data_IF_052803970484
#
_entry.id   IF_052803970484
#
_cell.length_a   1.000
_cell.length_b   1.000
_cell.length_c   1.000
_cell.angle_alpha   90.00
_cell.angle_beta   90.00
_cell.angle_gamma   90.00
#
_symmetry.space_group_name_H-M   'P 1'
#
loop_
_entity.id
_entity.type
_entity.pdbx_description
1 polymer ?
#
# COMPACT_ATOMS: atom_id res chain seq x y z
N UNK A 1 -53.38 -2.83 -1.16
CA UNK A 1 -52.25 -2.28 -1.98
C UNK A 1 -51.35 -2.30 -0.94
N UNK A 2 -50.11 -2.96 -0.53
CA UNK A 2 -49.30 -2.60 0.62
C UNK A 2 -47.80 -1.64 0.30
N UNK A 3 -48.15 -0.78 1.32
CA UNK A 3 -47.43 0.70 1.18
C UNK A 3 -46.02 0.51 1.43
N UNK A 4 -44.68 0.11 0.97
CA UNK A 4 -43.40 -0.08 0.86
C UNK A 4 -42.89 0.84 1.79
N UNK A 5 -42.01 0.96 3.02
CA UNK A 5 -41.37 1.65 3.95
C UNK A 5 -40.35 1.95 3.14
N UNK A 6 -39.17 2.95 2.85
CA UNK A 6 -38.12 3.13 2.21
C UNK A 6 -37.01 2.43 3.19
N UNK A 7 -35.93 1.10 2.74
CA UNK A 7 -35.32 0.56 3.14
C UNK A 7 -34.02 1.24 3.07
N UNK A 8 -33.86 2.45 3.67
CA UNK A 8 -32.68 3.39 3.77
C UNK A 8 -32.55 4.05 4.91
N UNK A 9 -32.59 3.39 5.98
CA UNK A 9 -32.57 3.90 7.63
C UNK A 9 -32.19 3.12 8.25
N UNK A 10 -31.65 1.92 8.16
CA UNK A 10 -30.23 1.20 9.37
C UNK A 10 -29.20 1.15 8.80
N UNK A 11 -28.63 1.63 9.73
CA UNK A 11 -26.95 0.92 10.00
C UNK A 11 -25.77 1.88 8.92
N UNK A 12 -26.40 3.49 9.64
CA UNK A 12 -25.32 4.24 10.01
C UNK A 12 -24.43 4.01 11.47
N UNK A 13 -23.99 3.59 11.75
CA UNK A 13 -22.77 4.09 12.66
C UNK A 13 -22.77 5.16 13.18
N UNK A 14 -22.95 5.67 14.20
CA UNK A 14 -22.83 6.97 14.50
C UNK A 14 -21.21 7.32 14.50
N UNK A 15 -20.55 8.51 13.88
CA UNK A 15 -19.86 9.19 14.02
C UNK A 15 -19.23 8.88 14.87
N UNK A 16 -19.63 9.52 15.99
CA UNK A 16 -19.36 9.04 17.50
C UNK A 16 -18.90 7.34 17.61
N UNK A 17 -19.19 6.97 17.17
CA UNK A 17 -19.05 4.77 17.75
C UNK A 17 -17.66 4.62 16.76
N UNK A 18 -17.68 4.93 15.57
CA UNK A 18 -16.51 5.51 14.36
C UNK A 18 -15.21 6.17 15.10
N UNK A 19 -15.24 6.93 15.86
CA UNK A 19 -14.15 7.92 16.02
C UNK A 19 -14.27 7.31 17.75
N UNK A 20 -14.89 6.69 18.70
CA UNK A 20 -14.65 6.42 19.56
C UNK A 20 -13.56 4.45 19.45
N UNK A 21 -13.56 3.81 18.16
CA UNK A 21 -13.27 2.17 17.90
C UNK A 21 -11.87 2.95 17.52
N UNK A 22 -11.93 4.51 16.07
CA UNK A 22 -10.31 4.76 16.34
C UNK A 22 -9.26 4.96 16.88
N UNK A 23 -9.93 5.89 18.12
CA UNK A 23 -9.33 6.06 19.03
C UNK A 23 -8.93 5.53 20.00
N UNK A 24 -9.11 3.86 20.34
CA UNK A 24 -9.13 2.83 20.62
C UNK A 24 -7.68 2.03 20.00
N UNK A 25 -7.62 1.97 18.66
CA UNK A 25 -6.45 1.47 18.08
C UNK A 25 -5.40 2.58 17.97
N UNK A 26 -5.82 3.73 18.36
CA UNK A 26 -4.46 4.51 18.36
C UNK A 26 -4.02 4.89 19.92
N UNK A 27 -3.98 3.67 20.56
CA UNK A 27 -3.54 3.40 22.08
C UNK A 27 -2.03 2.98 21.62
N UNK A 28 -0.88 3.12 21.08
CA UNK A 28 0.18 2.14 20.95
C UNK A 28 0.87 1.66 22.16
N UNK A 29 0.41 0.16 22.03
CA UNK A 29 -0.24 -0.69 23.09
C UNK A 29 2.08 -1.20 23.32
N UNK A 30 2.44 -1.13 24.69
CA UNK A 30 3.59 -1.55 25.32
C UNK A 30 4.38 -2.72 23.99
N UNK A 31 3.59 -3.24 23.77
CA UNK A 31 4.26 -4.21 22.94
C UNK A 31 4.29 -3.48 21.52
N UNK A 32 3.36 -3.09 20.74
CA UNK A 32 4.16 -2.13 19.72
C UNK A 32 5.33 -1.46 19.65
N UNK A 33 5.61 -1.05 20.85
CA UNK A 33 7.26 -0.20 21.13
C UNK A 33 8.33 -1.51 21.14
N UNK A 34 8.30 -2.35 22.08
CA UNK A 34 8.85 -4.01 22.24
C UNK A 34 9.28 -3.99 20.23
N UNK A 35 8.17 -4.12 19.87
CA UNK A 35 8.37 -4.66 18.08
C UNK A 35 9.24 -3.91 17.37
N UNK A 36 8.64 -2.75 17.64
CA UNK A 36 9.49 -1.63 16.90
C UNK A 36 10.72 -1.10 17.14
N UNK A 37 11.32 -1.38 18.88
CA UNK A 37 12.67 -1.32 18.58
C UNK A 37 13.23 -2.73 18.30
N UNK A 38 12.74 -3.52 18.15
CA UNK A 38 13.38 -5.44 17.99
C UNK A 38 13.64 -5.30 16.22
N UNK A 39 12.78 -4.72 15.61
CA UNK A 39 12.72 -4.59 14.40
C UNK A 39 14.12 -3.37 13.48
N UNK A 40 13.72 -2.41 14.69
CA UNK A 40 14.90 -1.45 14.34
C UNK A 40 16.60 -1.65 14.36
N UNK A 41 16.56 -3.29 16.05
CA UNK A 41 17.61 -3.35 16.19
C UNK A 41 18.13 -4.58 15.09
N UNK A 42 17.36 -5.57 14.27
CA UNK A 42 17.47 -5.93 13.60
C UNK A 42 17.98 -5.43 11.91
N UNK A 43 17.48 -4.09 11.64
CA UNK A 43 17.49 -3.33 10.59
C UNK A 43 19.34 -2.52 10.71
N UNK A 44 19.54 -2.40 12.19
CA UNK A 44 20.68 -1.96 12.32
C UNK A 44 22.04 -2.91 11.96
N UNK A 45 21.74 -3.86 12.80
CA UNK A 45 22.35 -5.52 12.69
C UNK A 45 22.65 -5.43 10.79
N UNK A 46 21.46 -5.57 10.11
CA UNK A 46 21.52 -6.08 8.74
C UNK A 46 22.55 -4.75 8.04
N UNK A 47 22.60 -3.53 8.56
CA UNK A 47 23.26 -2.38 7.71
C UNK A 47 24.91 -2.24 8.17
N UNK A 48 24.49 -3.03 9.36
CA UNK A 48 26.74 -2.76 10.09
C UNK A 48 27.06 -4.14 9.34
N UNK A 49 26.18 -5.39 9.63
CA UNK A 49 26.83 -6.49 9.56
C UNK A 49 26.98 -7.33 8.09
N UNK A 50 25.42 -7.62 7.80
CA UNK A 50 25.04 -8.15 6.51
C UNK A 50 25.12 -7.81 4.75
N UNK A 51 24.31 -6.40 5.59
CA UNK A 51 24.48 -4.86 4.18
C UNK A 51 23.76 -5.88 3.32
N UNK A 52 22.75 -6.84 3.37
CA UNK A 52 21.82 -7.34 2.24
C UNK A 52 20.39 -6.53 2.13
N UNK A 53 20.67 -6.17 0.83
CA UNK A 53 19.30 -5.54 0.21
C UNK A 53 18.10 -5.77 0.50
N UNK A 54 17.62 -7.61 0.40
CA UNK A 54 16.96 -8.25 0.50
C UNK A 54 16.01 -8.34 2.07
N UNK A 55 16.82 -8.53 2.71
CA UNK A 55 16.65 -8.15 4.32
C UNK A 55 16.59 -7.11 4.84
N UNK A 56 17.26 -5.51 3.89
CA UNK A 56 16.86 -4.15 3.89
C UNK A 56 15.45 -4.22 4.06
N UNK A 57 15.00 -4.45 2.87
CA UNK A 57 13.39 -4.25 2.79
C UNK A 57 12.56 -5.14 3.12
N UNK A 58 12.71 -6.40 3.95
CA UNK A 58 11.58 -6.84 4.51
C UNK A 58 11.70 -6.23 5.66
N UNK A 59 13.09 -5.90 6.81
CA UNK A 59 12.60 -5.22 7.56
C UNK A 59 12.21 -4.34 7.77
N UNK A 60 12.21 -2.94 6.61
CA UNK A 60 12.08 -1.62 6.36
C UNK A 60 10.22 -1.91 6.45
N UNK A 61 9.96 -3.02 5.75
CA UNK A 61 7.97 -3.33 5.64
C UNK A 61 7.44 -4.00 7.20
N UNK A 62 8.44 -4.60 7.92
CA UNK A 62 8.34 -4.90 9.34
C UNK A 62 8.03 -3.31 10.04
N UNK A 63 9.10 -2.44 9.76
CA UNK A 63 8.80 -0.93 10.77
C UNK A 63 7.94 -0.41 9.94
N UNK A 64 7.61 -0.50 8.90
CA UNK A 64 6.83 0.59 8.21
C UNK A 64 4.61 -0.06 8.77
N UNK A 65 4.77 -0.97 9.26
CA UNK A 65 3.65 -1.55 9.69
C UNK A 65 3.80 -1.38 10.80
N UNK A 66 4.92 -1.13 11.80
CA UNK A 66 4.63 -0.49 13.43
C UNK A 66 4.77 1.10 13.22
N UNK A 67 5.08 1.53 12.18
CA UNK A 67 5.02 3.40 12.35
C UNK A 67 4.31 3.96 11.54
N UNK A 68 3.37 3.28 10.57
CA UNK A 68 2.24 3.53 9.73
C UNK A 68 0.63 2.96 10.25
N UNK A 69 0.15 3.60 9.69
CA UNK A 69 -1.34 3.39 9.52
C UNK A 69 -1.98 3.46 8.01
N UNK A 70 -3.25 2.94 7.08
CA UNK A 70 -3.32 3.36 6.31
C UNK A 70 -4.66 3.83 6.27
N UNK A 71 -5.33 4.81 6.27
CA UNK A 71 -6.43 5.26 6.70
C UNK A 71 -7.38 6.25 5.49
N UNK A 72 -8.62 6.37 5.38
CA UNK A 72 -9.58 6.47 4.40
C UNK A 72 -10.10 5.22 3.62
N UNK A 73 -10.63 5.78 2.66
CA UNK A 73 -11.94 5.10 1.53
C UNK A 73 -11.72 5.30 0.15
N UNK A 74 -11.63 4.16 -0.53
CA UNK A 74 -11.62 4.18 -1.96
C UNK A 74 -12.49 5.65 -2.67
N UNK A 75 -12.22 6.39 -3.48
CA UNK A 75 -13.05 7.36 -3.87
C UNK A 75 -13.38 7.07 -5.44
N UNK A 76 -13.20 5.59 -6.00
CA UNK A 76 -12.96 5.38 -6.83
C UNK A 76 -12.65 6.11 -8.34
N UNK A 77 -11.38 6.50 -8.18
CA UNK A 77 -10.32 7.50 -8.57
C UNK A 77 -9.71 6.74 -9.94
N UNK A 78 -9.71 5.40 -9.88
CA UNK A 78 -9.06 5.01 -11.02
C UNK A 78 -7.70 4.93 -10.65
N UNK A 79 -6.77 5.81 -10.11
CA UNK A 79 -5.56 5.89 -9.80
C UNK A 79 -4.51 4.46 -9.46
N UNK A 80 -5.47 4.00 -8.64
CA UNK A 80 -4.95 2.58 -8.23
C UNK A 80 -4.78 1.88 -9.46
N UNK A 81 -5.18 1.97 -10.66
CA UNK A 81 -4.97 1.14 -11.82
C UNK A 81 -4.14 1.92 -12.92
N UNK A 82 -3.22 3.31 -12.64
CA UNK A 82 -2.74 3.25 -13.57
C UNK A 82 -1.08 3.42 -12.68
N UNK A 83 0.13 3.40 -13.75
CA UNK A 83 1.10 3.79 -13.43
C UNK A 83 1.60 2.96 -12.07
N UNK A 84 1.04 1.22 -12.43
CA UNK A 84 1.55 0.63 -11.43
C UNK A 84 2.41 -0.68 -11.80
N UNK A 85 3.65 -0.40 -10.78
CA UNK A 85 4.50 -1.62 -10.69
C UNK A 85 4.34 -2.86 -10.03
N UNK A 86 4.57 -3.78 -11.29
CA UNK A 86 4.23 -5.26 -10.81
C UNK A 86 5.63 -6.17 -10.32
N UNK A 87 4.94 -6.49 -9.71
CA UNK A 87 6.45 -7.62 -8.73
C UNK A 87 5.65 -9.13 -8.66
N UNK A 88 6.34 -10.04 -9.43
CA UNK A 88 6.52 -11.48 -9.43
C UNK A 88 7.68 -12.22 -8.91
N UNK A 89 7.27 -13.07 -7.76
CA UNK A 89 8.28 -13.78 -7.04
C UNK A 89 9.27 -12.68 -6.53
N UNK A 90 9.06 -11.45 -6.10
CA UNK A 90 9.91 -10.36 -4.96
C UNK A 90 10.67 -9.89 -6.44
N UNK A 91 10.55 -9.68 -7.78
CA UNK A 91 11.12 -9.01 -8.39
C UNK A 91 10.31 -7.92 -9.24
N UNK A 92 10.68 -7.06 -9.31
CA UNK A 92 10.01 -5.70 -9.92
C UNK A 92 9.74 -6.45 -11.73
N UNK A 93 8.62 -6.24 -12.71
CA UNK A 93 8.87 -7.09 -14.04
C UNK A 93 9.07 -6.00 -14.51
N UNK A 94 10.31 -6.03 -15.79
CA UNK A 94 10.76 -4.75 -16.10
C UNK A 94 11.25 -5.16 -17.80
N UNK A 95 11.09 -6.49 -17.83
CA UNK A 95 11.53 -6.89 -19.45
C UNK A 95 10.29 -7.17 -19.78
N UNK A 96 10.20 -7.64 -20.98
CA UNK A 96 9.22 -8.27 -22.41
C UNK A 96 8.77 -10.23 -21.71
N UNK A 97 9.86 -10.23 -21.96
CA UNK A 97 10.76 -11.48 -21.33
C UNK A 97 9.72 -11.82 -20.33
N UNK A 98 10.20 -11.32 -19.20
CA UNK A 98 9.66 -11.84 -17.87
C UNK A 98 7.93 -11.44 -17.92
N UNK A 99 7.57 -10.47 -18.58
CA UNK A 99 6.17 -10.09 -18.66
C UNK A 99 5.51 -11.27 -19.29
N UNK A 100 6.03 -11.78 -20.55
CA UNK A 100 5.45 -13.23 -21.40
C UNK A 100 5.15 -14.19 -20.37
N UNK A 101 6.60 -14.56 -19.49
CA UNK A 101 6.73 -15.56 -18.67
C UNK A 101 5.82 -15.31 -17.59
N UNK A 102 5.56 -14.49 -17.10
CA UNK A 102 4.48 -13.94 -15.98
C UNK A 102 3.23 -14.45 -16.09
N UNK A 103 2.65 -13.97 -17.04
CA UNK A 103 1.15 -14.24 -17.66
C UNK A 103 0.86 -16.08 -18.13
N UNK A 104 1.95 -16.51 -18.23
CA UNK A 104 2.03 -18.23 -18.88
C UNK A 104 1.94 -18.78 -17.66
N UNK A 105 2.55 -18.23 -16.45
CA UNK A 105 2.33 -19.09 -14.85
C UNK A 105 1.10 -18.40 -14.48
N UNK A 106 0.79 -17.06 -14.36
CA UNK A 106 -0.70 -16.39 -13.76
C UNK A 106 -1.69 -15.55 -14.90
N UNK A 107 -2.49 -16.33 -15.39
CA UNK A 107 -3.61 -15.41 -15.65
C UNK A 107 -3.75 -14.06 -14.81
N UNK A 108 -3.54 -13.98 -13.90
CA UNK A 108 -4.48 -12.88 -13.18
C UNK A 108 -3.50 -11.66 -14.22
N UNK A 109 -2.54 -11.78 -14.61
CA UNK A 109 -1.40 -10.45 -14.82
C UNK A 109 -2.24 -9.99 -16.32
N UNK A 110 -3.28 -11.13 -17.40
CA UNK A 110 -3.84 -10.83 -18.38
C UNK A 110 -4.33 -9.36 -18.02
N UNK A 111 -4.86 -8.96 -16.90
CA UNK A 111 -5.09 -7.67 -17.18
C UNK A 111 -4.85 -6.37 -17.06
N UNK A 112 -3.43 -6.05 -17.13
CA UNK A 112 -2.48 -5.50 -17.26
C UNK A 112 -1.95 -5.34 -18.64
N UNK A 113 -1.66 -4.01 -18.33
CA UNK A 113 -0.91 -3.88 -20.08
C UNK A 113 -0.05 -2.96 -19.29
N UNK A 114 1.14 -3.59 -20.19
CA UNK A 114 3.29 -2.43 -19.81
C UNK A 114 3.25 -1.75 -20.92
N UNK A 115 3.49 -0.52 -19.89
CA UNK A 115 3.88 0.69 -20.86
C UNK A 115 5.59 0.66 -20.96
N UNK A 116 5.73 1.01 -22.33
CA UNK A 116 6.98 0.90 -22.46
C UNK A 116 8.07 2.38 -23.05
N UNK A 117 9.41 2.11 -21.94
CA UNK A 117 10.27 3.42 -22.23
C UNK A 117 11.53 3.16 -22.37
N UNK A 118 12.35 2.87 -23.76
CA UNK A 118 13.59 3.27 -24.47
C UNK A 118 13.41 1.34 -24.09
N UNK A 119 12.79 0.67 -24.30
CA UNK A 119 12.86 -1.04 -24.37
C UNK A 119 12.60 -1.47 -23.15
N UNK A 120 12.33 -0.91 -22.35
CA UNK A 120 12.26 -1.53 -21.10
C UNK A 120 10.72 -1.32 -20.54
N UNK A 121 9.91 -1.88 -19.75
CA UNK A 121 8.78 -1.68 -18.81
C UNK A 121 8.45 -0.74 -17.57
N UNK A 122 7.94 0.60 -17.87
CA UNK A 122 8.17 1.44 -16.68
C UNK A 122 7.50 1.24 -16.08
N UNK A 123 6.21 1.27 -16.35
CA UNK A 123 4.56 0.68 -15.25
C UNK A 123 3.90 -0.32 -15.97
N UNK A 124 2.12 -0.40 -15.76
CA UNK A 124 1.28 -0.80 -16.09
C UNK A 124 0.28 -0.27 -15.62
N UNK A 125 -0.95 -0.63 -16.56
CA UNK A 125 -1.98 -0.03 -16.50
C UNK A 125 -2.96 -1.30 -16.61
N UNK A 126 -4.35 -1.19 -15.66
CA UNK A 126 -5.28 -2.13 -15.96
C UNK A 126 -6.23 -1.81 -16.91
N UNK A 127 -6.62 -3.09 -17.58
CA UNK A 127 -7.32 -3.07 -18.59
C UNK A 127 -9.40 -3.11 -18.33
N UNK A 128 -8.90 -3.29 -16.93
CA UNK A 128 -10.14 -2.76 -16.48
C UNK A 128 -10.60 -1.67 -15.51
N UNK A 129 -9.77 -0.71 -16.17
CA UNK A 129 -10.46 0.60 -15.42
C UNK A 129 -10.76 1.24 -17.18
N UNK A 130 -11.79 1.87 -16.97
CA UNK A 130 -12.96 2.69 -17.87
C UNK A 130 -12.52 3.90 -18.07
N UNK A 131 -12.74 4.82 -18.88
CA UNK A 131 -12.61 6.07 -19.32
C UNK A 131 -13.44 7.35 -18.21
N UNK A 132 -14.66 6.72 -17.28
CA UNK A 132 -14.67 7.56 -16.71
C UNK A 132 -14.04 7.38 -15.13
N UNK A 133 -12.64 6.61 -15.30
CA UNK A 133 -12.41 6.49 -14.14
C UNK A 133 -12.68 5.18 -13.29
N UNK A 134 -13.83 4.86 -13.58
CA UNK A 134 -14.03 3.59 -12.61
C UNK A 134 -13.36 2.33 -13.15
N UNK A 135 -13.29 1.75 -11.79
CA UNK A 135 -12.90 -0.22 -12.50
C UNK A 135 -14.57 -0.45 -12.94
N UNK A 136 -14.29 -1.15 -13.96
CA UNK A 136 -15.39 -2.30 -14.47
C UNK A 136 -15.61 -3.58 -13.89
N UNK A 137 -14.51 -4.44 -13.57
CA UNK A 137 -14.62 -5.07 -12.75
C UNK A 137 -14.38 -5.30 -11.31
N UNK A 138 -14.41 -4.34 -10.29
CA UNK A 138 -14.25 -3.80 -8.89
C UNK A 138 -14.33 -5.59 -8.12
N UNK A 139 -15.19 -5.92 -8.13
CA UNK A 139 -15.85 -7.09 -7.43
C UNK A 139 -15.21 -8.42 -7.29
N UNK A 140 -14.02 -8.88 -8.72
CA UNK A 140 -13.55 -9.66 -9.21
C UNK A 140 -11.84 -9.14 -9.65
N UNK A 141 -11.56 -8.17 -8.53
CA UNK A 141 -10.39 -7.66 -8.00
C UNK A 141 -9.30 -8.51 -8.40
N UNK A 142 -8.26 -8.59 -8.62
CA UNK A 142 -6.71 -9.57 -8.41
C UNK A 142 -6.66 -9.23 -7.13
N UNK A 143 -6.10 -9.62 -5.91
CA UNK A 143 -5.16 -9.82 -4.62
C UNK A 143 -4.65 -8.73 -4.33
N UNK A 144 -3.87 -8.02 -5.49
CA UNK A 144 -2.78 -7.09 -5.18
C UNK A 144 -3.42 -5.71 -5.29
N UNK A 145 -4.90 -5.84 -6.59
CA UNK A 145 -5.58 -4.93 -6.51
C UNK A 145 -6.54 -4.81 -5.00
N UNK A 146 -7.11 -6.11 -4.57
CA UNK A 146 -8.21 -5.34 -3.01
C UNK A 146 -7.55 -5.19 -2.26
N UNK A 147 -6.04 -5.34 -2.03
CA UNK A 147 -4.95 -4.94 -0.87
C UNK A 147 -3.98 -3.85 -0.80
N UNK A 148 -4.93 -3.11 -1.68
CA UNK A 148 -4.27 -1.77 -2.12
C UNK A 148 -5.40 -0.78 -0.98
N UNK A 149 -4.86 0.47 -0.77
CA UNK A 149 -3.68 0.90 -0.42
C UNK A 149 -2.37 0.57 -0.20
N UNK A 150 -2.56 -0.94 0.84
CA UNK A 150 -1.40 -1.37 1.56
C UNK A 150 0.00 -2.17 0.58
N UNK A 151 -0.52 -2.98 -0.11
CA UNK A 151 0.34 -3.30 -1.63
C UNK A 151 0.76 -2.26 -2.11
N UNK A 152 0.20 -1.11 -2.46
CA UNK A 152 1.49 -0.29 -3.31
C UNK A 152 2.80 0.41 -1.90
N UNK A 153 1.59 0.78 -0.93
CA UNK A 153 2.68 1.30 0.44
C UNK A 153 3.92 0.57 1.00
N UNK A 154 3.74 -0.58 0.82
CA UNK A 154 4.66 -1.72 1.21
C UNK A 154 5.81 -1.78 0.10
N UNK A 155 5.50 -1.43 -1.33
CA UNK A 155 6.38 -1.79 -2.36
C UNK A 155 7.04 -0.29 -3.08
N UNK A 156 6.56 0.85 -2.89
CA UNK A 156 7.04 2.02 -3.10
C UNK A 156 7.23 3.19 -1.99
N UNK A 157 6.68 2.80 -0.76
CA UNK A 157 6.97 3.89 0.00
C UNK A 157 5.45 4.51 0.45
N UNK A 158 4.95 5.17 -0.80
CA UNK A 158 3.81 6.12 -1.39
C UNK A 158 2.29 5.14 -1.41
N UNK A 159 1.88 6.10 -1.57
CA UNK A 159 0.09 5.96 -2.17
C UNK A 159 -0.40 6.82 -2.98
N UNK A 160 -1.30 6.11 -4.12
CA UNK A 160 -1.08 7.77 -5.01
C UNK A 160 -2.32 8.31 -4.28
N UNK A 161 -1.99 10.09 -4.57
CA UNK A 161 -2.68 10.71 -4.19
C UNK A 161 -4.21 11.27 -4.76
N UNK A 162 -5.17 11.82 -4.10
CA UNK A 162 -6.03 11.96 -4.86
C UNK A 162 -6.96 10.35 -5.03
N UNK A 163 -6.70 9.44 -4.07
CA UNK A 163 -7.21 8.06 -4.09
C UNK A 163 -8.11 7.88 -3.19
N UNK A 164 -8.64 9.25 -2.23
CA UNK A 164 -9.19 9.06 -0.65
C UNK A 164 -8.78 8.24 0.62
N UNK A 165 -7.14 7.67 0.48
CA UNK A 165 -6.45 6.89 1.32
C UNK A 165 -5.30 8.03 1.89
N UNK A 166 -5.41 8.00 2.98
CA UNK A 166 -3.86 8.31 3.35
C UNK A 166 -3.09 7.91 4.56
N UNK A 167 -1.17 7.82 4.46
CA UNK A 167 -0.91 7.64 5.50
C UNK A 167 -0.28 8.30 6.58
N UNK A 168 -0.72 7.64 7.57
CA UNK A 168 -0.64 8.10 8.94
C UNK A 168 0.63 7.51 9.82
N UNK A 169 1.21 8.21 10.53
CA UNK A 169 1.93 7.92 11.34
C UNK A 169 1.33 7.70 12.58
N UNK A 170 1.94 6.39 13.35
CA UNK A 170 1.29 5.85 14.55
C UNK A 170 2.46 6.71 15.69
N UNK A 171 1.75 7.02 16.83
CA UNK A 171 2.54 8.04 18.00
C UNK A 171 3.85 7.10 18.37
N UNK A 172 4.29 6.61 17.61
CA UNK A 172 5.80 6.01 18.19
C UNK A 172 6.81 6.86 17.86
N UNK A 173 7.71 7.45 18.82
CA UNK A 173 8.85 8.35 18.15
C UNK A 173 9.58 7.56 18.72
N UNK A 174 10.24 6.69 17.78
CA UNK A 174 11.59 6.35 17.70
C UNK A 174 12.33 6.99 16.67
N UNK A 175 13.78 7.45 17.54
CA UNK A 175 14.99 8.26 17.32
C UNK A 175 16.04 6.78 16.67
N UNK A 176 16.26 7.12 15.69
CA UNK A 176 17.11 6.34 14.81
C UNK A 176 18.14 7.27 14.32
N UNK A 177 19.53 6.51 14.14
CA UNK A 177 20.93 6.85 14.06
C UNK A 177 21.64 6.68 12.86
N UNK A 178 20.45 5.33 11.87
CA UNK A 178 20.79 5.09 10.65
C UNK A 178 20.41 5.68 9.25
N UNK A 179 21.46 6.47 8.50
CA UNK A 179 21.28 7.16 7.50
C UNK A 179 20.19 6.70 6.70
N UNK A 180 20.44 5.46 6.10
CA UNK A 180 19.27 4.73 5.38
C UNK A 180 17.82 4.84 5.67
N UNK A 181 17.87 4.76 6.92
CA UNK A 181 16.03 4.60 7.81
C UNK A 181 16.12 6.29 7.58
N UNK A 182 16.54 7.38 8.18
CA UNK A 182 16.49 8.86 8.12
C UNK A 182 15.82 8.90 6.57
N UNK A 183 16.73 8.40 5.65
CA UNK A 183 16.09 8.84 4.22
C UNK A 183 14.44 8.03 3.73
N UNK A 184 14.75 6.64 4.42
CA UNK A 184 13.28 6.28 3.67
C UNK A 184 11.87 6.93 4.77
N UNK A 185 12.51 7.56 5.86
CA UNK A 185 11.30 7.90 6.85
C UNK A 185 11.29 9.20 6.13
N UNK A 186 12.02 9.99 5.70
CA UNK A 186 11.72 11.61 5.04
C UNK A 186 10.81 11.51 3.69
N UNK A 187 11.32 10.21 2.74
CA UNK A 187 10.58 10.29 1.83
C UNK A 187 9.27 9.74 1.98
N UNK A 188 8.64 8.54 2.88
CA UNK A 188 6.99 8.71 3.15
C UNK A 188 6.82 9.68 3.53
N UNK A 189 7.35 10.53 4.68
CA UNK A 189 6.78 11.87 5.03
C UNK A 189 6.34 12.74 4.27
N UNK A 190 7.67 12.79 3.16
CA UNK A 190 6.98 13.93 2.37
C UNK A 190 6.11 13.57 0.98
N UNK A 191 6.15 12.15 0.50
CA UNK A 191 5.79 11.50 -0.72
C UNK A 191 3.95 11.24 -0.32
N UNK A 192 3.70 11.17 1.42
CA UNK A 192 2.45 11.12 1.98
C UNK A 192 1.69 11.56 2.78
N UNK A 193 1.61 13.00 2.34
CA UNK A 193 1.14 14.15 3.48
C UNK A 193 -0.13 14.19 2.33
N UNK A 194 -1.26 14.04 3.70
CA UNK A 194 -2.63 14.77 3.35
C UNK A 194 -2.59 15.88 2.81
N UNK A 195 -2.80 16.47 1.68
CA UNK A 195 -3.30 17.64 1.25
C UNK A 195 -4.68 17.55 1.65
#
# INVERSE_FOLDING_TARGET
>A
MKKKRPFRELLRPSEATLSARFSAHLRCSEASYIRAYFWLALYRINEWVFRRQHWEQFLWNQLKCEWFYVAGKCQHSGYCCQGLQLVYKGLVIRSKEEWHQVKDQDSCYDRFDPHYESGEIQHFSCRSLMPNQWCSDYENRPHFCRTYPMSQFMQEDQIHQGCGFFVHRKGIEIKTNSPGLKKRLAFVLANNRAI
#
